data_IF_799449322644
#
_entry.id   IF_799449322644
#
_cell.length_a   1.000
_cell.length_b   1.000
_cell.length_c   1.000
_cell.angle_alpha   90.00
_cell.angle_beta   90.00
_cell.angle_gamma   90.00
#
_symmetry.space_group_name_H-M   'P 1'
#
loop_
_entity.id
_entity.type
_entity.pdbx_description
1 polymer ?
#
# COMPACT_ATOMS: atom_id res chain seq x y z
N UNK A 1 8.35 -6.28 -9.86
CA UNK A 1 7.00 -6.25 -11.08
C UNK A 1 7.63 -4.37 -11.31
N UNK A 2 8.24 -4.52 -12.86
CA UNK A 2 8.20 -2.97 -13.20
C UNK A 2 6.48 -3.06 -13.88
N UNK A 3 6.61 -1.53 -13.63
CA UNK A 3 5.03 -1.17 -14.21
C UNK A 3 5.29 -1.18 -16.22
N UNK A 4 4.50 -2.30 -16.33
CA UNK A 4 4.31 -2.17 -18.00
C UNK A 4 3.39 -1.34 -18.38
N UNK A 5 4.52 -0.62 -19.71
CA UNK A 5 4.43 0.78 -20.61
C UNK A 5 2.30 1.01 -20.72
N UNK A 6 2.09 2.24 -19.92
CA UNK A 6 0.67 2.93 -20.28
C UNK A 6 1.06 4.13 -19.63
N UNK A 7 1.27 5.17 -21.37
CA UNK A 7 1.25 5.89 -21.04
C UNK A 7 0.11 6.89 -20.58
N UNK A 8 0.42 7.73 -19.85
CA UNK A 8 -0.89 8.91 -19.49
C UNK A 8 -1.39 9.31 -21.00
N UNK A 9 -1.30 9.48 -22.20
CA UNK A 9 -1.79 9.92 -23.24
C UNK A 9 -2.59 8.51 -24.04
N UNK A 10 -1.98 7.31 -23.57
CA UNK A 10 -2.69 6.37 -24.00
C UNK A 10 -4.52 6.22 -23.52
N UNK A 11 -4.37 7.22 -22.42
CA UNK A 11 -6.04 6.97 -21.85
C UNK A 11 -7.20 8.15 -22.51
N UNK A 12 -6.40 9.19 -22.76
CA UNK A 12 -6.97 10.39 -23.45
C UNK A 12 -6.87 10.10 -24.53
N UNK A 13 -6.63 8.62 -25.74
CA UNK A 13 -6.50 8.77 -27.05
C UNK A 13 -6.96 7.46 -27.10
N UNK A 14 -8.38 7.04 -26.55
CA UNK A 14 -8.81 5.81 -26.32
C UNK A 14 -10.00 6.17 -27.53
N UNK A 15 -9.77 5.35 -28.76
CA UNK A 15 -10.73 5.28 -29.67
C UNK A 15 -11.97 4.24 -29.25
N UNK A 16 -13.26 5.17 -29.47
CA UNK A 16 -14.52 4.47 -28.76
C UNK A 16 -14.78 4.23 -27.14
N UNK A 17 -16.01 4.95 -27.05
CA UNK A 17 -16.37 5.08 -25.42
C UNK A 17 -16.82 4.23 -24.87
N UNK A 18 -17.46 3.18 -24.99
CA UNK A 18 -18.33 2.10 -25.05
C UNK A 18 -18.00 1.12 -24.28
N UNK A 19 -16.32 0.73 -24.36
CA UNK A 19 -15.77 -0.50 -23.17
C UNK A 19 -14.83 0.26 -22.78
N UNK A 20 -15.32 0.59 -21.10
CA UNK A 20 -14.79 0.46 -19.74
C UNK A 20 -13.87 -0.40 -19.46
N UNK A 21 -12.01 -0.37 -20.23
CA UNK A 21 -11.48 -0.92 -19.80
C UNK A 21 -10.57 -1.73 -18.43
N UNK A 22 -11.49 -1.89 -17.88
CA UNK A 22 -11.28 -2.15 -16.31
C UNK A 22 -9.63 -2.45 -15.94
N UNK A 23 -9.25 -3.08 -16.89
CA UNK A 23 -7.85 -3.67 -16.46
C UNK A 23 -6.92 -2.51 -17.05
N UNK A 24 -6.48 -1.55 -17.88
CA UNK A 24 -5.77 -0.69 -17.97
C UNK A 24 -6.15 0.87 -16.80
N UNK A 25 -7.20 0.66 -16.32
CA UNK A 25 -6.85 1.60 -15.36
C UNK A 25 -6.99 1.16 -13.99
N UNK A 26 -7.27 -0.31 -13.35
CA UNK A 26 -6.74 -0.83 -12.51
C UNK A 26 -5.05 -1.30 -12.64
N UNK A 27 -4.33 -1.53 -14.19
CA UNK A 27 -3.00 -1.50 -13.73
C UNK A 27 -2.31 0.05 -13.71
N UNK A 28 -2.71 0.80 -14.34
CA UNK A 28 -2.37 2.23 -14.23
C UNK A 28 -2.30 2.96 -12.50
N UNK A 29 -3.57 2.55 -12.10
CA UNK A 29 -3.44 2.50 -9.89
C UNK A 29 -2.48 1.53 -9.06
N UNK A 30 -2.50 0.42 -9.77
CA UNK A 30 -1.28 -0.56 -9.22
C UNK A 30 -0.03 0.21 -9.40
N UNK A 31 0.11 0.53 -10.22
CA UNK A 31 1.70 0.90 -10.90
C UNK A 31 2.28 2.11 -9.77
N UNK A 32 0.83 3.22 -9.97
CA UNK A 32 1.37 4.60 -8.72
C UNK A 32 1.83 3.99 -7.38
N UNK A 33 0.60 2.86 -7.10
CA UNK A 33 1.05 2.51 -5.71
C UNK A 33 2.04 1.80 -5.35
N UNK A 34 2.77 1.00 -6.47
CA UNK A 34 4.19 0.24 -6.33
C UNK A 34 5.01 1.37 -6.37
N UNK A 35 5.00 2.54 -7.37
CA UNK A 35 6.17 3.43 -6.77
C UNK A 35 6.21 4.03 -5.20
N UNK A 36 4.92 4.56 -5.00
CA UNK A 36 5.03 5.03 -3.36
C UNK A 36 5.17 4.20 -2.66
N UNK A 37 5.21 2.52 -2.92
CA UNK A 37 5.90 1.79 -1.76
C UNK A 37 6.70 1.78 -1.57
N UNK A 38 7.40 2.06 -3.07
CA UNK A 38 9.30 1.36 -2.68
C UNK A 38 9.86 2.90 -2.03
N UNK A 39 9.28 3.91 -2.21
CA UNK A 39 9.54 4.92 -1.31
C UNK A 39 8.97 4.85 -0.04
N UNK A 40 7.91 4.80 0.39
CA UNK A 40 7.42 4.50 1.44
C UNK A 40 8.39 3.45 2.41
N UNK A 41 8.64 2.41 1.84
CA UNK A 41 9.23 1.26 2.65
C UNK A 41 10.54 1.67 2.99
N UNK A 42 11.51 2.24 2.16
CA UNK A 42 12.60 2.78 2.58
C UNK A 42 12.26 3.57 3.53
N UNK A 43 12.12 4.97 3.22
CA UNK A 43 11.66 6.02 4.51
C UNK A 43 11.44 5.55 5.77
N UNK A 44 10.16 4.53 5.91
CA UNK A 44 9.55 3.88 7.41
C UNK A 44 11.07 3.07 7.84
N UNK A 45 11.67 2.56 7.33
CA UNK A 45 13.11 2.01 8.42
C UNK A 45 14.09 3.21 8.20
N UNK A 46 14.45 4.04 7.63
CA UNK A 46 15.02 5.64 8.61
C UNK A 46 14.01 6.12 9.43
N UNK A 47 12.92 5.94 9.16
CA UNK A 47 12.09 6.66 10.82
C UNK A 47 12.44 5.54 11.63
N UNK A 48 12.51 4.64 12.01
CA UNK A 48 12.17 3.43 13.05
C UNK A 48 13.91 3.43 13.67
N UNK A 49 14.73 3.47 13.02
CA UNK A 49 16.17 3.93 12.77
C UNK A 49 16.23 5.13 13.72
N UNK A 50 15.93 6.42 13.39
CA UNK A 50 15.68 7.91 13.99
C UNK A 50 15.29 7.58 15.53
N UNK A 51 13.59 6.99 15.86
CA UNK A 51 13.34 6.35 16.62
C UNK A 51 14.08 5.80 17.74
N UNK A 52 14.76 5.14 16.81
CA UNK A 52 15.29 3.58 17.74
C UNK A 52 16.66 4.36 18.57
N UNK A 53 17.46 5.06 18.08
CA UNK A 53 18.49 5.86 18.19
C UNK A 53 18.23 6.88 19.31
N UNK A 54 17.50 7.40 19.11
CA UNK A 54 16.85 8.26 20.16
C UNK A 54 16.06 8.21 21.44
N UNK A 55 16.19 6.50 21.56
CA UNK A 55 15.33 6.14 22.25
C UNK A 55 16.96 5.76 23.34
N UNK A 56 17.48 5.18 22.50
CA UNK A 56 18.69 4.31 23.14
C UNK A 56 19.69 5.68 24.05
N UNK A 57 19.53 6.30 23.18
CA UNK A 57 20.42 7.51 23.54
C UNK A 57 19.65 8.27 24.90
N UNK A 58 18.72 8.38 24.86
CA UNK A 58 18.03 9.17 26.14
C UNK A 58 18.37 8.85 27.67
N UNK A 59 19.37 7.80 27.81
CA UNK A 59 20.70 7.69 28.84
C UNK A 59 19.86 8.28 30.51
N UNK A 60 18.63 7.79 30.48
CA UNK A 60 18.46 8.53 32.21
C UNK A 60 17.50 9.81 31.97
N UNK A 61 17.12 10.67 30.65
CA UNK A 61 16.53 11.38 31.42
C UNK A 61 15.31 10.99 30.88
N UNK A 62 13.99 11.19 31.76
CA UNK A 62 12.77 10.65 31.85
C UNK A 62 11.46 11.53 30.24
N UNK A 63 12.13 12.84 30.45
CA UNK A 63 11.65 13.63 29.05
C UNK A 63 11.53 13.30 27.94
N UNK A 64 12.98 12.27 27.64
CA UNK A 64 13.28 12.42 26.26
C UNK A 64 13.07 10.77 26.12
N UNK A 65 13.17 10.16 26.67
CA UNK A 65 12.68 8.58 26.95
C UNK A 65 11.23 9.05 26.38
N UNK A 66 10.36 9.30 27.28
CA UNK A 66 8.98 9.78 26.67
C UNK A 66 8.56 10.24 25.69
N UNK A 67 9.48 11.32 25.38
CA UNK A 67 9.21 11.73 23.65
C UNK A 67 9.59 10.72 22.85
N UNK A 68 10.15 9.62 22.86
CA UNK A 68 11.09 9.05 22.03
C UNK A 68 9.87 8.05 22.12
N UNK A 69 9.19 7.67 23.47
CA UNK A 69 8.08 6.45 23.36
C UNK A 69 7.02 7.11 22.53
N UNK A 70 6.56 8.15 22.58
CA UNK A 70 5.52 8.41 21.63
C UNK A 70 5.78 8.29 20.48
N UNK A 71 7.46 8.97 20.08
CA UNK A 71 7.30 8.87 18.75
C UNK A 71 7.71 7.36 18.05
N UNK A 72 7.73 6.16 18.77
CA UNK A 72 7.75 5.21 18.51
C UNK A 72 6.45 4.74 18.24
N UNK A 73 5.24 5.05 19.15
CA UNK A 73 4.35 4.98 19.32
C UNK A 73 3.95 5.42 17.98
N UNK A 74 3.56 6.62 17.55
CA UNK A 74 3.36 6.67 16.42
C UNK A 74 3.82 6.15 14.84
N UNK A 75 4.83 5.53 14.89
CA UNK A 75 5.52 5.19 14.07
C UNK A 75 4.88 3.46 13.82
N UNK A 76 4.61 3.28 14.89
CA UNK A 76 4.07 1.72 14.83
C UNK A 76 2.14 2.01 14.42
N UNK A 77 1.66 2.76 14.89
CA UNK A 77 0.72 2.70 14.84
C UNK A 77 0.15 2.96 13.30
N UNK A 78 1.42 3.68 12.29
CA UNK A 78 1.34 3.62 10.85
C UNK A 78 1.74 2.82 10.31
N UNK A 79 2.63 1.89 10.71
CA UNK A 79 2.68 0.42 9.98
C UNK A 79 1.60 -0.32 10.20
N UNK A 80 1.70 -0.68 11.13
CA UNK A 80 0.25 -1.27 11.42
C UNK A 80 -1.11 -1.18 10.70
N UNK A 81 -1.42 0.34 10.41
CA UNK A 81 -2.11 0.62 9.04
C UNK A 81 -2.22 0.26 7.84
N UNK A 82 -1.19 0.57 7.70
CA UNK A 82 -0.33 -0.22 6.09
C UNK A 82 -1.06 -1.81 5.58
N UNK A 83 -0.12 -2.11 6.80
CA UNK A 83 -0.55 -3.81 6.97
C UNK A 83 -1.59 -4.14 6.64
N UNK A 84 -2.83 -3.46 7.42
CA UNK A 84 -4.13 -4.03 7.92
C UNK A 84 -4.83 -3.44 6.24
N UNK A 85 -4.21 -2.14 5.32
CA UNK A 85 -4.71 -2.05 4.37
C UNK A 85 -4.73 -2.91 3.01
N UNK A 86 -3.81 -3.47 3.44
CA UNK A 86 -3.36 -4.92 2.14
C UNK A 86 -4.03 -5.60 2.44
N UNK A 87 -4.27 -5.81 3.79
CA UNK A 87 -5.09 -7.20 4.24
C UNK A 87 -6.50 -7.37 3.87
N UNK A 88 -7.34 -6.16 3.76
CA UNK A 88 -8.75 -5.50 3.84
C UNK A 88 -8.20 -5.62 2.12
N UNK A 89 -7.29 -5.21 1.31
CA UNK A 89 -7.72 -5.53 -0.51
C UNK A 89 -7.61 -7.13 -0.63
N UNK A 90 -6.66 -7.78 -0.02
CA UNK A 90 -6.27 -8.87 -0.35
C UNK A 90 -8.01 -9.64 0.10
N UNK A 91 -8.39 -9.93 1.11
CA UNK A 91 -9.88 -9.96 1.29
C UNK A 91 -10.80 -10.03 0.30
N UNK A 92 -11.09 -8.78 -0.02
CA UNK A 92 -12.22 -8.05 -1.37
C UNK A 92 -11.59 -8.78 -2.35
N UNK A 93 -10.38 -8.82 -2.52
CA UNK A 93 -10.38 -9.53 -4.07
C UNK A 93 -10.86 -11.26 -3.98
N UNK A 94 -10.36 -11.63 -2.60
CA UNK A 94 -10.46 -13.38 -2.71
C UNK A 94 -12.12 -13.60 -2.40
N UNK A 95 -12.64 -12.67 -2.01
CA UNK A 95 -14.28 -12.76 -2.16
C UNK A 95 -14.83 -12.91 -3.36
N UNK A 96 -14.29 -12.03 -4.24
CA UNK A 96 -14.43 -11.50 -5.46
C UNK A 96 -14.55 -12.78 -6.74
N UNK A 97 -13.38 -13.86 -6.53
CA UNK A 97 -13.10 -14.77 -7.48
C UNK A 97 -13.70 -15.32 -6.47
N UNK A 98 -13.94 -15.82 -5.51
CA UNK A 98 -14.50 -16.89 -4.86
C UNK A 98 -16.10 -17.51 -5.32
N UNK A 99 -16.96 -16.01 -6.17
CA UNK A 99 -18.08 -15.80 -6.04
C UNK A 99 -18.30 -16.25 -7.68
N UNK A 100 -17.01 -16.08 -8.37
CA UNK A 100 -16.81 -16.16 -9.59
C UNK A 100 -17.07 -17.84 -10.45
N UNK A 101 -15.84 -18.48 -9.97
CA UNK A 101 -15.56 -19.86 -10.10
C UNK A 101 -17.39 -20.46 -9.43
N UNK A 102 -17.91 -20.33 -8.47
CA UNK A 102 -19.06 -21.04 -8.27
C UNK A 102 -20.50 -20.69 -8.98
N UNK A 103 -20.24 -19.86 -10.13
CA UNK A 103 -21.45 -19.62 -10.44
C UNK A 103 -21.12 -19.75 -12.53
N UNK A 104 -19.60 -20.41 -12.09
CA UNK A 104 -19.41 -21.35 -13.51
C UNK A 104 -19.87 -22.72 -13.08
N UNK A 105 -19.94 -23.22 -12.02
CA UNK A 105 -20.29 -24.63 -11.80
C UNK A 105 -21.87 -24.66 -12.11
N UNK A 106 -22.55 -24.29 -11.58
CA UNK A 106 -24.03 -24.29 -11.24
C UNK A 106 -24.57 -23.67 -12.53
N UNK A 107 -23.93 -23.11 -13.59
CA UNK A 107 -24.80 -22.97 -15.11
C UNK A 107 -24.41 -23.78 -15.75
N UNK A 108 -23.53 -24.65 -15.58
CA UNK A 108 -23.38 -26.34 -16.33
C UNK A 108 -24.06 -27.38 -15.99
#
# INVERSE_FOLDING_TARGET
MACGNGSLKDIFVTKNPTELDWNNIYNTMLCILQEILKYVSALAVLFILYGAFQYMTSAGNEEKAKAAKNTLKWAIIGTVIVVLSFYIIALVLNTIEMKTDVLKEVKK
#
